data_IF_442939709001
#
_entry.id   IF_442939709001
#
_cell.length_a   1.000
_cell.length_b   1.000
_cell.length_c   1.000
_cell.angle_alpha   90.00
_cell.angle_beta   90.00
_cell.angle_gamma   90.00
#
_symmetry.space_group_name_H-M   'P 1'
#
loop_
_entity.id
_entity.type
_entity.pdbx_description
1 polymer ?
#
# COMPACT_ATOMS: atom_id res chain seq x y z
N UNK A 1 -28.58 37.52 2.78
CA UNK A 1 -28.00 36.62 3.78
C UNK A 1 -27.21 35.44 3.23
N UNK A 2 -26.45 35.53 2.98
CA UNK A 2 -25.78 34.29 2.66
C UNK A 2 -23.95 34.61 3.12
N UNK A 3 -24.11 34.06 4.31
CA UNK A 3 -22.61 33.99 5.20
C UNK A 3 -22.73 32.07 6.02
N UNK A 4 -23.45 31.19 5.87
CA UNK A 4 -23.39 30.14 6.59
C UNK A 4 -23.02 29.02 6.20
N UNK A 5 -22.87 28.79 4.39
CA UNK A 5 -22.30 27.84 3.59
C UNK A 5 -20.91 27.60 3.53
N UNK A 6 -19.99 28.56 3.65
CA UNK A 6 -18.64 28.13 3.86
C UNK A 6 -17.91 27.76 5.16
N UNK A 7 -18.42 28.11 5.88
CA UNK A 7 -18.29 27.32 7.51
C UNK A 7 -18.15 26.02 7.28
N UNK A 8 -19.13 25.60 7.28
CA UNK A 8 -19.56 24.08 7.01
C UNK A 8 -18.84 23.11 6.42
N UNK A 9 -18.70 23.44 4.95
CA UNK A 9 -17.23 22.81 4.24
C UNK A 9 -16.19 22.79 4.71
N UNK A 10 -15.58 23.86 5.79
CA UNK A 10 -14.42 24.30 5.78
C UNK A 10 -13.83 23.02 7.09
N UNK A 11 -15.37 23.33 7.62
CA UNK A 11 -15.02 22.44 9.66
C UNK A 11 -15.65 20.76 8.91
N UNK A 12 -16.09 20.68 7.70
CA UNK A 12 -16.27 19.02 6.91
C UNK A 12 -14.67 18.67 6.62
N UNK A 13 -14.63 19.58 5.71
CA UNK A 13 -12.14 19.11 5.54
C UNK A 13 -11.61 19.40 6.66
N UNK A 14 -11.85 19.83 7.88
CA UNK A 14 -10.96 19.74 9.16
C UNK A 14 -11.33 18.23 9.91
N UNK A 15 -12.42 17.86 9.61
CA UNK A 15 -12.64 16.61 10.11
C UNK A 15 -12.58 15.15 8.89
N UNK A 16 -12.34 15.26 8.27
CA UNK A 16 -12.20 14.38 7.05
C UNK A 16 -10.68 14.00 6.44
N UNK A 17 -9.46 14.72 7.49
CA UNK A 17 -8.33 14.13 6.87
C UNK A 17 -8.14 12.79 7.81
N UNK A 18 -7.86 11.76 7.15
CA UNK A 18 -7.01 10.71 7.59
C UNK A 18 -6.48 10.91 9.08
N UNK A 19 -6.82 10.72 10.31
CA UNK A 19 -5.64 10.76 11.77
C UNK A 19 -5.20 9.81 11.47
N UNK A 20 -3.48 10.26 12.55
CA UNK A 20 -2.46 8.59 12.14
C UNK A 20 -2.99 7.06 13.02
N UNK A 21 -3.57 7.68 13.63
CA UNK A 21 -4.21 6.69 14.55
C UNK A 21 -5.11 5.73 13.50
N UNK A 22 -6.39 6.31 12.92
CA UNK A 22 -6.78 6.08 11.47
C UNK A 22 -6.00 5.64 10.62
N UNK A 23 -4.84 5.90 10.57
CA UNK A 23 -3.87 5.30 9.39
C UNK A 23 -3.27 4.40 9.91
N UNK A 24 -2.80 4.07 10.99
CA UNK A 24 -2.28 2.85 11.75
C UNK A 24 -3.09 1.53 11.74
N UNK A 25 -4.40 2.14 12.03
CA UNK A 25 -5.48 1.21 12.24
C UNK A 25 -5.89 0.55 10.19
N UNK A 26 -5.84 1.67 9.67
CA UNK A 26 -6.14 0.70 8.30
C UNK A 26 -5.01 -0.19 7.68
N UNK A 27 -3.27 0.70 8.13
CA UNK A 27 -2.66 -0.03 7.51
C UNK A 27 -2.63 -1.69 8.21
N UNK A 28 -2.54 -1.81 9.46
CA UNK A 28 -2.74 -3.18 10.60
C UNK A 28 -3.89 -3.94 10.06
N UNK A 29 -5.04 -2.89 9.39
CA UNK A 29 -6.04 -4.05 9.12
C UNK A 29 -6.13 -4.88 7.67
N UNK A 30 -5.52 -4.10 6.47
CA UNK A 30 -4.68 -4.09 5.57
C UNK A 30 -3.61 -5.50 5.64
N UNK A 31 -3.69 -5.44 6.59
CA UNK A 31 -1.60 -6.02 6.23
C UNK A 31 -2.34 -7.70 6.92
N UNK A 32 -3.78 -7.67 7.00
CA UNK A 32 -4.40 -9.15 7.02
C UNK A 32 -4.54 -9.87 5.80
N UNK A 33 -4.14 -9.14 4.64
CA UNK A 33 -3.69 -9.21 3.40
C UNK A 33 -2.26 -8.74 3.04
N UNK A 34 -0.89 -9.62 2.99
CA UNK A 34 0.68 -9.69 3.05
C UNK A 34 0.42 -8.06 2.15
N UNK A 35 -0.15 -8.58 0.64
CA UNK A 35 0.76 -7.56 -0.42
C UNK A 35 -0.54 -6.24 -0.18
N UNK A 36 -1.75 -6.11 0.20
CA UNK A 36 -2.64 -5.18 0.47
C UNK A 36 -2.50 -4.29 1.59
N UNK A 37 -1.27 -4.64 2.25
CA UNK A 37 -0.61 -4.23 3.32
C UNK A 37 0.20 -3.34 2.92
N UNK A 38 1.28 -3.86 2.11
CA UNK A 38 2.26 -3.34 1.63
C UNK A 38 1.79 -2.46 1.02
N UNK A 39 0.84 -2.31 -0.52
CA UNK A 39 0.02 -1.32 -0.64
C UNK A 39 -0.02 -0.38 -0.19
N UNK A 40 -1.18 -0.39 0.91
CA UNK A 40 -1.50 0.81 1.99
C UNK A 40 -0.51 1.78 2.59
N UNK A 41 0.59 0.83 3.70
CA UNK A 41 1.66 1.25 3.55
C UNK A 41 2.90 1.63 3.15
N UNK A 42 2.52 1.78 1.72
CA UNK A 42 3.41 2.91 0.83
C UNK A 42 2.70 3.64 0.00
N UNK A 43 1.20 3.86 -0.15
CA UNK A 43 0.32 5.23 -0.25
C UNK A 43 0.88 5.97 0.99
N UNK A 44 0.74 5.54 1.97
CA UNK A 44 0.54 6.40 3.41
C UNK A 44 2.12 6.46 3.92
N UNK A 45 3.18 6.18 3.40
CA UNK A 45 4.60 6.88 3.92
C UNK A 45 5.48 7.27 2.64
N UNK A 46 4.86 7.20 1.20
CA UNK A 46 5.24 7.59 0.41
C UNK A 46 4.41 8.72 -0.49
N UNK A 47 3.00 8.86 0.17
CA UNK A 47 2.20 9.35 -0.37
C UNK A 47 2.22 9.41 -2.36
N UNK A 48 2.41 8.12 -2.58
CA UNK A 48 1.84 7.36 -3.64
C UNK A 48 0.49 7.44 -4.01
N UNK A 49 0.28 7.64 -5.68
CA UNK A 49 -1.17 7.93 -5.75
C UNK A 49 -1.20 6.58 -6.10
N UNK A 50 -2.62 6.00 -6.38
CA UNK A 50 -3.04 4.41 -7.10
C UNK A 50 -2.52 4.15 -8.21
N UNK A 51 -2.85 4.96 -9.38
CA UNK A 51 -1.82 4.71 -10.81
C UNK A 51 -0.67 4.21 -10.55
N UNK A 52 0.45 5.44 -9.66
CA UNK A 52 1.59 5.09 -9.21
C UNK A 52 1.99 4.00 -9.14
N UNK A 53 1.04 3.63 -8.10
CA UNK A 53 1.65 2.01 -7.37
C UNK A 53 1.29 0.96 -7.96
N UNK A 54 0.29 1.06 -8.94
CA UNK A 54 -0.48 -0.26 -9.76
C UNK A 54 0.67 0.04 -10.97
N UNK A 55 1.25 0.56 -11.32
CA UNK A 55 2.55 0.99 -12.44
C UNK A 55 3.81 0.54 -11.63
N UNK A 56 4.20 1.10 -10.43
CA UNK A 56 5.36 0.27 -10.20
C UNK A 56 5.95 -1.14 -10.27
N UNK A 57 7.36 -1.11 -10.44
CA UNK A 57 7.77 -2.59 -10.93
C UNK A 57 8.89 -2.16 -9.89
N UNK A 58 9.49 -3.91 -9.77
CA UNK A 58 10.69 -4.10 -8.74
C UNK A 58 12.23 -3.58 -8.92
N UNK A 59 12.07 -3.02 -10.50
CA UNK A 59 13.40 -2.45 -11.25
C UNK A 59 13.39 -0.94 -10.75
N UNK A 60 12.22 -0.41 -10.16
CA UNK A 60 11.94 1.38 -9.56
C UNK A 60 12.41 1.04 -7.94
N UNK A 61 12.77 0.70 -7.98
CA UNK A 61 13.35 0.08 -6.26
C UNK A 61 14.56 -0.69 -6.16
N UNK A 62 15.54 0.23 -5.70
CA UNK A 62 16.86 -0.05 -5.52
C UNK A 62 16.85 -0.13 -3.60
N UNK A 63 16.63 -0.84 -3.47
CA UNK A 63 16.20 -1.62 -1.76
C UNK A 63 17.88 -1.54 -1.22
N UNK A 64 19.14 -1.53 -1.70
CA UNK A 64 20.45 -1.27 -0.81
C UNK A 64 20.58 0.03 -0.94
N UNK A 65 20.40 1.11 -1.58
CA UNK A 65 20.16 2.80 -1.48
C UNK A 65 19.02 3.05 -1.12
N UNK A 66 17.72 2.50 -0.82
CA UNK A 66 16.68 2.89 -0.60
C UNK A 66 16.15 3.89 -1.35
N UNK A 67 16.29 3.72 -2.38
CA UNK A 67 15.29 5.01 -3.72
C UNK A 67 14.37 4.23 -4.02
N UNK A 68 13.54 4.88 -4.28
CA UNK A 68 12.21 4.57 -4.96
C UNK A 68 11.60 5.64 -6.23
N UNK A 69 11.81 5.46 -7.39
CA UNK A 69 10.90 6.31 -8.50
C UNK A 69 9.54 6.04 -8.88
N UNK A 70 9.14 7.19 -8.42
CA UNK A 70 7.46 7.08 -9.22
C UNK A 70 7.34 7.72 -10.71
N UNK A 71 6.45 7.47 -11.51
CA UNK A 71 6.37 8.25 -12.44
C UNK A 71 7.51 8.36 -13.77
N UNK A 72 8.90 7.68 -13.32
CA UNK A 72 10.36 7.43 -13.98
C UNK A 72 10.46 8.69 -13.51
N UNK A 73 10.06 9.71 -12.73
CA UNK A 73 10.64 10.93 -12.81
C UNK A 73 11.07 11.61 -11.01
N UNK A 74 9.64 10.80 -9.93
CA UNK A 74 9.85 11.06 -8.69
C UNK A 74 10.73 10.64 -7.96
N UNK A 75 11.80 11.20 -7.28
CA UNK A 75 12.65 10.06 -5.91
C UNK A 75 12.49 10.28 -5.09
N UNK A 76 12.14 8.96 -3.97
CA UNK A 76 11.85 9.25 -2.76
C UNK A 76 12.79 8.39 -2.11
N UNK A 77 12.77 8.81 -1.09
CA UNK A 77 13.73 8.40 0.22
C UNK A 77 13.21 7.03 0.66
N UNK A 78 13.62 5.92 0.88
CA UNK A 78 12.99 4.81 1.59
C UNK A 78 13.35 4.84 3.23
N UNK A 79 12.99 4.76 4.04
CA UNK A 79 13.13 4.52 5.59
C UNK A 79 13.48 2.58 5.55
N UNK A 80 14.30 2.13 6.75
CA UNK A 80 14.81 1.11 6.64
C UNK A 80 13.69 0.27 7.47
N UNK A 81 12.39 0.96 8.03
CA UNK A 81 11.30 -0.22 7.94
C UNK A 81 10.26 -0.55 6.73
N UNK A 82 10.49 0.95 5.85
CA UNK A 82 10.02 0.35 4.37
C UNK A 82 10.85 -0.25 3.96
N UNK A 83 12.33 0.01 3.89
CA UNK A 83 12.75 -1.53 3.16
C UNK A 83 12.50 -2.44 3.92
N UNK A 84 12.65 -3.06 5.04
CA UNK A 84 12.56 -3.86 5.61
C UNK A 84 11.12 -4.79 4.79
N UNK A 85 10.02 -3.85 5.30
CA UNK A 85 8.70 -4.22 4.65
C UNK A 85 8.25 -4.93 3.03
N UNK A 86 9.14 -3.89 2.49
CA UNK A 86 9.55 -4.27 1.06
C UNK A 86 10.29 -5.38 0.68
N UNK A 87 11.64 -5.69 1.44
CA UNK A 87 12.33 -7.04 1.36
C UNK A 87 11.23 -8.09 1.67
N UNK A 88 10.71 -8.14 3.02
CA UNK A 88 9.49 -9.20 2.89
C UNK A 88 8.46 -9.43 2.14
N UNK A 89 8.09 -8.66 1.53
CA UNK A 89 7.20 -8.35 0.13
C UNK A 89 8.06 -9.55 -0.79
N UNK A 90 8.89 -8.79 -1.56
CA UNK A 90 9.55 -9.62 -2.69
C UNK A 90 10.33 -10.80 -2.32
N UNK A 91 9.88 -11.30 -0.87
CA UNK A 91 10.19 -12.81 -0.41
C UNK A 91 8.82 -13.60 -0.39
N UNK A 92 8.00 -12.37 -0.45
CA UNK A 92 6.53 -13.32 -0.46
C UNK A 92 6.03 -13.73 -1.81
N UNK A 93 6.45 -12.71 -2.67
CA UNK A 93 6.41 -12.75 -4.15
C UNK A 93 7.24 -14.05 -4.29
N UNK A 94 8.04 -14.12 -4.19
CA UNK A 94 9.15 -15.48 -4.78
C UNK A 94 8.75 -16.31 -4.34
N UNK A 95 8.06 -16.67 -2.20
CA UNK A 95 7.65 -17.70 -2.46
C UNK A 95 6.25 -18.57 -2.93
N UNK A 96 4.97 -17.55 -3.70
CA UNK A 96 4.01 -17.70 -3.94
C UNK A 96 4.38 -18.21 -5.29
N UNK A 97 5.17 -17.55 -6.33
CA UNK A 97 5.87 -17.81 -7.55
C UNK A 97 6.47 -19.83 -7.52
N UNK A 98 7.35 -19.68 -6.50
CA UNK A 98 7.84 -21.25 -6.06
C UNK A 98 6.74 -22.10 -5.78
N UNK A 99 5.70 -21.69 -5.21
CA UNK A 99 4.73 -22.93 -4.03
C UNK A 99 3.59 -23.12 -5.78
N UNK A 100 3.41 -22.57 -6.72
CA UNK A 100 2.60 -22.61 -7.54
C UNK A 100 3.65 -23.07 -9.11
N UNK A 101 4.81 -23.16 -8.81
CA UNK A 101 5.54 -23.49 -10.22
C UNK A 101 5.65 -22.54 -11.17
N UNK A 102 5.74 -21.09 -10.81
CA UNK A 102 5.23 -20.13 -12.28
C UNK A 102 6.70 -19.90 -12.21
N UNK A 103 7.52 -18.94 -12.92
CA UNK A 103 8.27 -18.36 -13.41
C UNK A 103 8.15 -16.87 -13.17
N UNK A 104 8.84 -15.93 -12.37
CA UNK A 104 8.76 -14.51 -11.97
C UNK A 104 8.78 -13.95 -13.41
N UNK A 105 8.20 -12.67 -13.75
CA UNK A 105 8.56 -11.52 -14.92
C UNK A 105 9.53 -11.29 -14.91
N UNK A 106 10.62 -10.54 -15.62
CA UNK A 106 11.70 -9.78 -15.50
C UNK A 106 11.15 -8.20 -14.86
N UNK A 107 10.53 -7.72 -15.70
CA UNK A 107 9.92 -6.69 -14.65
C UNK A 107 8.40 -7.01 -14.34
N UNK A 108 8.63 -7.83 -13.11
CA UNK A 108 7.49 -7.58 -12.36
C UNK A 108 6.67 -6.59 -12.28
N UNK A 109 5.22 -6.09 -11.56
CA UNK A 109 4.65 -5.48 -11.06
C UNK A 109 5.21 -6.13 -9.74
N UNK A 110 5.61 -4.64 -8.88
CA UNK A 110 5.20 -4.56 -7.11
C UNK A 110 4.30 -5.70 -6.75
N UNK A 111 2.94 -4.89 -7.16
CA UNK A 111 1.70 -5.26 -6.55
C UNK A 111 0.49 -6.07 -7.64
N UNK A 112 1.43 -7.04 -8.69
CA UNK A 112 0.77 -8.19 -9.30
C UNK A 112 -0.14 -8.79 -8.81
N UNK A 113 -1.79 -8.46 -9.14
CA UNK A 113 -2.49 -9.57 -8.82
C UNK A 113 -1.82 -10.74 -9.54
N UNK A 114 -1.27 -11.02 -10.18
CA UNK A 114 -0.76 -12.67 -10.78
C UNK A 114 0.47 -13.11 -9.98
N UNK A 115 0.85 -13.99 -9.14
CA UNK A 115 2.25 -14.72 -9.00
C UNK A 115 3.56 -14.51 -9.90
N UNK A 116 3.20 -14.40 -11.14
CA UNK A 116 4.33 -13.88 -11.94
C UNK A 116 4.98 -12.88 -11.99
N UNK A 117 4.26 -11.69 -11.81
CA UNK A 117 3.95 -10.67 -11.40
C UNK A 117 3.81 -9.71 -13.00
N UNK A 118 3.21 -10.63 -13.66
CA UNK A 118 3.42 -10.05 -15.16
C UNK A 118 2.67 -8.96 -15.97
N UNK A 119 1.12 -8.58 -14.42
CA UNK A 119 0.34 -7.58 -15.14
C UNK A 119 0.64 -6.83 -13.72
N UNK A 120 0.23 -5.14 -13.96
CA UNK A 120 -0.62 -4.67 -12.94
C UNK A 120 -1.71 -4.78 -12.19
N UNK A 121 -1.78 -4.29 -11.08
CA UNK A 121 -3.21 -4.31 -10.58
C UNK A 121 -3.90 -2.91 -11.20
N UNK A 122 -5.63 -3.30 -11.27
CA UNK A 122 -6.29 -2.29 -11.78
C UNK A 122 -6.70 -0.81 -10.83
N UNK A 123 -5.96 0.09 -11.51
CA UNK A 123 -6.57 1.46 -9.74
C UNK A 123 -7.99 1.76 -10.09
N UNK A 124 -9.03 1.42 -10.30
CA UNK A 124 -10.00 1.19 -9.46
C UNK A 124 -10.38 0.39 -8.98
N UNK A 125 -9.66 -0.78 -9.38
CA UNK A 125 -10.36 -2.21 -7.86
C UNK A 125 -9.42 -1.54 -6.36
N UNK A 126 -8.43 -1.11 -6.39
CA UNK A 126 -7.51 -1.13 -5.52
C UNK A 126 -7.94 0.50 -4.52
N UNK A 127 -8.97 1.16 -5.43
CA UNK A 127 -9.19 2.12 -4.83
C UNK A 127 -10.78 2.20 -4.17
N UNK A 128 -11.88 1.38 -4.97
CA UNK A 128 -13.12 0.78 -4.65
C UNK A 128 -12.24 -0.05 -2.77
N UNK A 129 -11.69 -1.22 -3.04
CA UNK A 129 -10.92 -2.21 -1.83
C UNK A 129 -10.59 -1.54 -1.18
N UNK A 130 -9.70 -0.14 -1.37
CA UNK A 130 -9.80 0.73 -0.17
C UNK A 130 -10.58 1.28 0.78
N UNK A 131 -11.76 1.79 -0.33
CA UNK A 131 -13.20 2.02 0.12
C UNK A 131 -13.99 1.59 1.29
N UNK A 132 -13.86 0.33 0.66
CA UNK A 132 -14.47 -0.93 1.10
C UNK A 132 -13.88 -1.13 2.70
N UNK A 133 -11.97 -1.34 2.78
CA UNK A 133 -11.43 -1.58 4.08
C UNK A 133 -12.44 -0.57 5.16
N UNK A 134 -12.07 1.13 4.50
CA UNK A 134 -12.60 2.11 5.17
C UNK A 134 -13.66 2.09 5.87
N UNK A 135 -14.72 1.71 4.90
CA UNK A 135 -16.44 1.55 5.46
C UNK A 135 -16.19 0.35 6.70
N UNK A 136 -16.09 -1.15 6.28
CA UNK A 136 -15.90 -1.92 7.28
C UNK A 136 -15.48 -1.23 8.40
N UNK A 137 -14.43 -0.35 8.50
CA UNK A 137 -13.85 0.54 9.87
C UNK A 137 -14.72 1.70 10.56
N UNK A 138 -15.79 1.70 9.83
CA UNK A 138 -16.78 2.92 9.99
C UNK A 138 -16.32 4.38 9.48
N UNK A 139 -15.47 3.88 8.76
CA UNK A 139 -15.09 5.34 8.42
C UNK A 139 -14.88 5.59 6.45
N UNK A 140 -15.52 6.81 5.86
CA UNK A 140 -15.78 6.88 4.34
C UNK A 140 -14.08 8.23 4.64
N UNK A 141 -13.47 6.93 3.71
CA UNK A 141 -11.51 7.68 3.78
C UNK A 141 -11.53 7.21 2.33
N UNK A 142 -10.96 8.45 1.39
CA UNK A 142 -10.57 7.80 0.07
C UNK A 142 -8.98 7.73 -0.07
N UNK A 143 -8.03 6.61 -0.69
CA UNK A 143 -7.17 6.79 -1.31
C UNK A 143 -6.07 7.50 -1.65
N UNK A 144 -6.92 8.54 -2.63
CA UNK A 144 -6.33 9.87 -3.36
C UNK A 144 -6.34 11.20 -2.37
N UNK A 145 -6.66 10.86 -1.07
CA UNK A 145 -6.81 12.12 -0.03
C UNK A 145 -6.33 11.57 1.07
N UNK A 146 -5.76 10.70 1.18
CA UNK A 146 -4.17 10.35 2.20
C UNK A 146 -3.11 10.87 2.85
N UNK A 147 -3.16 11.42 3.91
CA UNK A 147 -1.91 12.35 4.30
C UNK A 147 -0.88 11.78 4.51
N UNK A 148 0.34 11.98 3.73
CA UNK A 148 1.89 11.07 4.18
C UNK A 148 2.07 11.30 5.40
N UNK A 149 1.90 10.24 6.12
CA UNK A 149 2.90 9.62 7.65
C UNK A 149 4.27 9.26 7.57
N UNK A 150 5.04 9.58 7.97
CA UNK A 150 6.38 8.83 8.29
C UNK A 150 6.01 7.46 8.67
N UNK A 151 6.78 6.68 8.44
CA UNK A 151 7.18 5.26 9.58
C UNK A 151 6.85 5.36 10.84
N UNK A 152 7.86 6.32 11.62
CA UNK A 152 7.47 6.44 12.72
C UNK A 152 6.25 7.22 13.30
N UNK A 153 5.59 7.81 12.46
CA UNK A 153 4.37 8.53 13.18
C UNK A 153 3.88 7.31 13.00
N UNK A 154 3.39 6.43 11.97
CA UNK A 154 2.75 5.42 12.13
C UNK A 154 2.82 4.21 13.13
N UNK A 155 4.00 3.94 13.39
CA UNK A 155 4.67 3.23 14.66
C UNK A 155 4.17 3.83 15.92
N UNK A 156 4.31 4.84 16.10
CA UNK A 156 3.96 5.87 17.01
C UNK A 156 2.49 5.45 17.70
N UNK A 157 1.71 5.50 16.29
CA UNK A 157 0.14 5.47 16.40
C UNK A 157 -0.60 4.21 16.33
N UNK A 158 0.27 3.42 16.48
CA UNK A 158 -0.39 2.06 16.84
C UNK A 158 0.58 0.81 15.58
N UNK A 159 1.24 1.00 14.73
CA UNK A 159 1.57 -0.06 13.18
C UNK A 159 2.70 -0.80 14.25
N UNK A 160 2.40 -2.40 14.31
CA UNK A 160 3.62 -3.10 14.44
C UNK A 160 3.70 -3.65 13.67
N UNK A 161 5.24 -3.01 13.26
CA UNK A 161 6.28 -3.41 11.89
C UNK A 161 6.36 -4.83 12.10
N UNK A 162 6.68 -5.46 13.23
CA UNK A 162 7.27 -6.91 13.36
C UNK A 162 6.17 -7.61 13.03
N UNK A 163 4.81 -7.87 13.80
CA UNK A 163 3.63 -8.31 13.11
C UNK A 163 3.22 -8.29 11.79
N UNK A 164 2.82 -7.14 11.21
CA UNK A 164 3.00 -7.14 9.82
C UNK A 164 4.48 -7.62 8.97
N UNK A 165 5.65 -8.06 9.16
CA UNK A 165 6.39 -8.31 8.41
C UNK A 165 6.29 -9.73 8.83
N UNK A 166 5.89 -10.55 10.05
CA UNK A 166 5.43 -11.34 9.97
C UNK A 166 4.12 -11.96 9.03
N UNK A 167 3.57 -11.49 9.19
CA UNK A 167 2.30 -11.62 8.28
C UNK A 167 2.48 -11.64 6.77
N UNK A 168 3.39 -10.67 6.09
CA UNK A 168 4.19 -10.82 4.98
C UNK A 168 4.89 -12.37 5.00
N UNK A 169 5.83 -13.06 5.92
CA UNK A 169 6.39 -14.15 5.41
C UNK A 169 5.63 -15.10 5.13
N UNK A 170 4.85 -15.18 5.91
CA UNK A 170 3.57 -16.62 6.38
C UNK A 170 2.03 -16.86 5.52
N UNK A 171 1.94 -15.61 5.34
CA UNK A 171 0.55 -15.75 4.76
C UNK A 171 0.66 -15.47 3.19
N UNK A 172 -0.65 -16.02 2.51
CA UNK A 172 -1.12 -16.15 0.79
C UNK A 172 -1.56 -14.70 0.77
N UNK A 173 -1.30 -14.00 0.29
CA UNK A 173 -2.05 -12.56 -0.30
C UNK A 173 -2.72 -13.41 -1.32
N UNK A 174 -4.51 -12.33 -0.95
CA UNK A 174 -5.78 -12.53 -1.82
C UNK A 174 -5.39 -11.51 -3.25
N UNK A 175 -4.30 -10.99 -3.50
CA UNK A 175 -3.98 -10.06 -4.93
C UNK A 175 -3.27 -10.94 -5.53
N UNK A 176 -2.59 -12.26 -5.51
CA UNK A 176 -2.00 -13.04 -5.99
C UNK A 176 -3.15 -14.22 -6.08
N UNK A 177 -3.19 -14.62 -7.59
CA UNK A 177 -4.19 -15.21 -7.67
C UNK A 177 -3.28 -16.31 -8.79
N UNK A 178 -4.41 -18.00 -8.71
CA UNK A 178 -3.09 -18.79 -9.39
C UNK A 178 -3.39 -18.45 -11.09
N UNK A 179 -2.51 -18.56 -11.78
CA UNK A 179 -2.23 -18.29 -13.38
C UNK A 179 -3.47 -19.27 -14.15
N UNK A 180 -4.40 -18.76 -14.93
CA UNK A 180 -5.41 -19.86 -15.44
C UNK A 180 -4.03 -20.71 -16.58
N UNK A 181 -4.69 -21.90 -16.33
CA UNK A 181 -3.92 -23.27 -17.33
C UNK A 181 -4.00 -22.90 -18.35
#
# INVERSE_FOLDING_TARGET
MRLHSKRSAAYAALMSTTTPVQAATIVMEASNDPGWGMFVWLATTVGAEADELCALRWDDIDLDTGLLTLDQQRRVELDAHTITLLRAHLAHCAAQAAILGVERHPGAYVFSPWPDGGTPPDSGEVTERYARLCAGLGWILRLDQLPRYSAIELIAAGVDVRAFTWRLQRGLSRIQRRPRA
#
